data_IF_845959474558
#
_entry.id   IF_845959474558
#
_cell.length_a   1.000
_cell.length_b   1.000
_cell.length_c   1.000
_cell.angle_alpha   90.00
_cell.angle_beta   90.00
_cell.angle_gamma   90.00
#
_symmetry.space_group_name_H-M   'P 1'
#
loop_
_entity.id
_entity.type
_entity.pdbx_description
1 polymer ?
#
# COMPACT_ATOMS: atom_id res chain seq x y z
N UNK A 1 -7.59 -26.54 -0.34
CA UNK A 1 -6.31 -26.71 0.14
C UNK A 1 -6.79 -25.76 1.67
N UNK A 2 -6.56 -25.65 2.72
CA UNK A 2 -6.79 -25.05 3.61
C UNK A 2 -5.58 -24.04 4.11
N UNK A 3 -5.07 -22.78 4.18
CA UNK A 3 -3.62 -22.06 4.18
C UNK A 3 -3.61 -21.56 5.91
N UNK A 4 -5.08 -21.82 6.34
CA UNK A 4 -4.90 -21.22 7.89
C UNK A 4 -4.10 -21.88 9.38
N UNK A 5 -4.13 -22.88 8.68
CA UNK A 5 -3.41 -23.72 10.05
C UNK A 5 -1.80 -23.55 9.88
N UNK A 6 -0.92 -23.85 8.24
CA UNK A 6 0.69 -23.38 8.01
C UNK A 6 0.37 -21.88 8.59
N UNK A 7 -0.47 -21.26 8.04
CA UNK A 7 0.01 -19.76 8.54
C UNK A 7 0.21 -18.90 9.81
N UNK A 8 -0.83 -19.55 10.52
CA UNK A 8 -1.02 -19.74 11.87
C UNK A 8 0.62 -20.09 12.86
N UNK A 9 1.32 -21.30 12.24
CA UNK A 9 2.56 -22.10 12.11
C UNK A 9 3.62 -21.19 12.37
N UNK A 10 3.51 -20.70 11.06
CA UNK A 10 4.36 -19.08 10.14
C UNK A 10 4.21 -17.99 11.59
N UNK A 11 3.47 -17.31 11.26
CA UNK A 11 3.27 -16.12 12.53
C UNK A 11 3.11 -16.27 13.88
N UNK A 12 3.04 -17.89 14.37
CA UNK A 12 4.23 -17.88 15.69
C UNK A 12 5.33 -18.39 15.65
N UNK A 13 6.26 -19.31 14.93
CA UNK A 13 7.45 -19.28 14.37
C UNK A 13 8.39 -17.70 14.78
N UNK A 14 7.34 -16.95 13.77
CA UNK A 14 8.12 -15.25 13.51
C UNK A 14 8.07 -14.56 15.27
N UNK A 15 7.38 -15.29 16.29
CA UNK A 15 7.52 -14.40 17.54
C UNK A 15 6.29 -13.51 17.64
N UNK A 16 5.18 -13.16 16.77
CA UNK A 16 4.38 -12.61 16.50
C UNK A 16 2.65 -13.60 16.66
N UNK A 17 2.04 -12.72 17.31
CA UNK A 17 0.72 -13.34 17.91
C UNK A 17 -0.27 -13.57 16.46
N UNK A 18 -0.44 -14.66 16.33
CA UNK A 18 -1.40 -15.52 15.10
C UNK A 18 -3.05 -14.85 15.46
N UNK A 19 -3.45 -14.39 16.42
CA UNK A 19 -4.72 -13.73 16.35
C UNK A 19 -4.20 -12.37 16.05
N UNK A 20 -3.60 -11.43 16.29
CA UNK A 20 -3.62 -10.02 15.74
C UNK A 20 -2.75 -9.89 14.13
N UNK A 21 -2.18 -10.57 13.74
CA UNK A 21 -1.23 -11.08 12.64
C UNK A 21 -2.11 -12.23 11.51
N UNK A 22 -2.87 -11.52 10.61
CA UNK A 22 -3.54 -12.36 9.74
C UNK A 22 -3.30 -11.65 8.55
N UNK A 23 -3.44 -13.12 7.43
CA UNK A 23 -3.14 -12.57 6.02
C UNK A 23 -3.83 -11.43 6.00
N UNK A 24 -5.20 -10.71 5.88
CA UNK A 24 -5.54 -9.47 5.84
C UNK A 24 -4.61 -8.53 6.50
N UNK A 25 -4.20 -8.38 7.27
CA UNK A 25 -2.93 -7.18 8.14
C UNK A 25 -1.54 -7.73 7.44
N UNK A 26 -1.10 -8.96 6.81
CA UNK A 26 -0.15 -8.48 5.27
C UNK A 26 -0.36 -8.12 4.04
N UNK A 27 -1.90 -8.24 3.55
CA UNK A 27 -2.11 -7.68 2.52
C UNK A 27 -2.30 -5.77 2.76
N UNK A 28 -2.91 -5.80 4.43
CA UNK A 28 -2.75 -3.92 4.19
C UNK A 28 -1.06 -3.41 4.66
N UNK A 29 -0.09 -3.60 4.76
CA UNK A 29 1.26 -4.14 5.05
C UNK A 29 2.06 -3.76 3.35
N UNK A 30 0.79 -4.97 2.61
CA UNK A 30 1.65 -4.59 1.31
C UNK A 30 1.20 -3.59 0.46
N UNK A 31 0.17 -2.82 0.46
CA UNK A 31 -0.58 -1.61 0.07
C UNK A 31 0.40 -0.68 0.76
N UNK A 32 0.20 -0.57 1.88
CA UNK A 32 1.05 0.52 2.30
C UNK A 32 2.40 0.67 1.79
N UNK A 33 3.39 -0.32 1.98
CA UNK A 33 4.51 -0.11 1.25
C UNK A 33 4.44 -0.10 -0.72
N UNK A 34 3.30 -0.56 -1.38
CA UNK A 34 3.12 -0.03 -2.81
C UNK A 34 3.10 1.48 -2.53
N UNK A 35 1.96 1.88 -1.90
CA UNK A 35 1.66 3.62 -1.98
C UNK A 35 3.08 4.36 -1.59
N UNK A 36 3.57 3.99 -0.32
CA UNK A 36 5.27 4.68 -0.13
C UNK A 36 6.06 4.35 -1.18
N UNK A 37 6.29 3.23 -1.74
CA UNK A 37 7.14 3.02 -3.11
C UNK A 37 6.62 4.04 -4.01
N UNK A 38 5.61 4.97 -3.93
CA UNK A 38 4.98 5.75 -4.84
C UNK A 38 4.45 4.81 -6.07
N UNK A 39 3.69 4.62 -6.30
CA UNK A 39 2.91 3.48 -6.95
C UNK A 39 1.42 4.70 -6.72
N UNK A 40 0.81 4.47 -7.58
CA UNK A 40 -0.50 5.58 -8.09
C UNK A 40 -1.62 4.69 -7.16
N UNK A 41 -2.66 4.96 -6.89
CA UNK A 41 -3.11 4.66 -6.26
C UNK A 41 -4.62 3.32 -7.11
N UNK A 42 -4.58 4.00 -8.20
CA UNK A 42 -5.36 3.58 -9.27
C UNK A 42 -4.50 2.07 -9.94
N UNK A 43 -3.33 2.22 -9.87
CA UNK A 43 -2.26 1.11 -10.10
C UNK A 43 -2.20 -0.10 -8.73
N UNK A 44 -2.12 0.72 -7.46
CA UNK A 44 -2.42 -0.39 -6.68
C UNK A 44 -3.89 -1.11 -6.09
N UNK A 45 -4.71 -0.24 -6.74
CA UNK A 45 -6.07 -0.39 -6.87
C UNK A 45 -6.33 -2.12 -7.40
N UNK A 46 -5.46 -1.95 -8.49
CA UNK A 46 -5.38 -3.31 -9.88
C UNK A 46 -4.85 -4.21 -8.97
N UNK A 47 -3.27 -4.11 -8.76
CA UNK A 47 -2.57 -5.09 -7.50
C UNK A 47 -3.54 -5.35 -6.81
N UNK A 48 -3.80 -5.07 -6.16
CA UNK A 48 -4.47 -5.19 -4.52
C UNK A 48 -5.91 -5.93 -4.96
N UNK A 49 -6.58 -5.54 -5.90
CA UNK A 49 -7.91 -5.96 -6.84
C UNK A 49 -9.16 -5.84 -5.72
N UNK A 50 -9.25 -4.28 -5.60
CA UNK A 50 -9.94 -4.02 -4.76
C UNK A 50 -11.11 -2.87 -5.73
N UNK A 51 -11.99 -3.55 -5.66
CA UNK A 51 -13.68 -2.79 -6.25
C UNK A 51 -13.56 -1.30 -6.31
N UNK A 52 -13.48 -0.87 -5.39
CA UNK A 52 -13.33 0.78 -5.41
C UNK A 52 -12.21 1.12 -4.67
N UNK A 53 -12.00 2.93 -5.72
CA UNK A 53 -10.97 3.05 -5.23
C UNK A 53 -11.21 4.01 -3.35
N UNK A 54 -12.24 4.25 -3.14
CA UNK A 54 -12.28 4.72 -2.11
C UNK A 54 -11.69 3.67 -1.09
N UNK A 55 -11.54 1.52 -1.36
CA UNK A 55 -10.85 1.00 0.01
C UNK A 55 -8.82 1.72 -0.21
N UNK A 56 -8.70 2.40 -1.12
CA UNK A 56 -7.39 2.15 -1.01
C UNK A 56 -6.98 3.60 -0.71
N UNK A 57 -8.16 4.86 -0.97
CA UNK A 57 -7.95 5.91 -0.24
C UNK A 57 -6.79 6.05 1.03
N UNK A 58 -7.56 5.00 2.05
CA UNK A 58 -7.22 5.24 3.23
C UNK A 58 -5.39 4.72 3.33
N UNK A 59 -4.45 4.40 2.43
CA UNK A 59 -3.35 4.19 2.41
C UNK A 59 -2.99 6.15 1.48
N UNK A 60 -3.05 6.86 1.08
CA UNK A 60 -2.72 7.46 0.41
C UNK A 60 -1.84 8.69 0.88
N UNK A 61 -2.43 8.49 2.33
CA UNK A 61 -2.36 9.47 2.85
C UNK A 61 -0.42 9.21 3.76
N UNK A 62 0.03 7.88 3.31
CA UNK A 62 1.61 7.38 3.58
C UNK A 62 2.51 7.75 2.63
N UNK A 63 1.64 8.67 1.56
CA UNK A 63 2.45 9.00 0.75
C UNK A 63 2.44 10.78 0.57
N UNK A 64 2.70 11.42 1.65
CA UNK A 64 3.44 12.65 1.75
C UNK A 64 4.30 12.95 0.92
N UNK A 65 5.37 12.25 0.41
CA UNK A 65 5.83 12.82 -0.20
C UNK A 65 5.64 13.08 -1.81
N UNK A 66 4.59 12.07 -2.46
CA UNK A 66 4.56 12.08 -3.65
C UNK A 66 4.13 13.86 -3.85
N UNK A 67 3.37 14.45 -2.86
CA UNK A 67 2.26 15.62 -2.86
C UNK A 67 3.25 16.66 -2.81
N UNK A 68 4.74 16.55 -2.96
CA UNK A 68 6.08 17.36 -2.51
C UNK A 68 6.50 17.37 -4.39
N UNK A 69 6.38 15.93 -5.04
CA UNK A 69 7.34 15.31 -5.98
C UNK A 69 6.19 15.78 -6.90
N UNK A 70 4.56 15.75 -7.08
CA UNK A 70 3.86 16.00 -8.03
C UNK A 70 3.75 17.83 -8.19
N UNK A 71 4.20 18.39 -7.21
CA UNK A 71 4.33 20.24 -7.29
C UNK A 71 5.68 20.39 -8.05
N UNK A 72 6.54 20.21 -7.34
CA UNK A 72 8.07 20.18 -7.66
C UNK A 72 8.19 19.85 -9.76
N UNK A 73 7.09 18.69 -10.04
CA UNK A 73 7.16 18.19 -11.04
C UNK A 73 6.47 19.43 -12.22
N UNK A 74 5.36 20.03 -11.43
CA UNK A 74 4.21 20.99 -11.66
C UNK A 74 4.85 22.50 -12.03
N UNK A 75 6.18 22.62 -11.00
CA UNK A 75 7.07 24.07 -11.27
C UNK A 75 7.97 23.88 -12.33
N UNK A 76 8.53 22.60 -12.45
CA UNK A 76 9.55 22.21 -13.74
C UNK A 76 8.95 22.72 -15.25
N UNK A 77 7.77 22.13 -15.51
CA UNK A 77 6.65 22.00 -16.33
C UNK A 77 6.40 23.35 -16.70
N UNK A 78 5.91 24.68 -15.27
CA UNK A 78 5.98 25.83 -15.83
C UNK A 78 7.17 26.60 -16.24
N UNK A 79 8.12 26.17 -15.49
CA UNK A 79 9.64 26.95 -15.72
C UNK A 79 10.43 26.42 -17.22
N UNK A 80 9.75 25.28 -17.76
CA UNK A 80 10.16 25.03 -19.25
C UNK A 80 8.98 26.01 -20.15
N UNK A 81 7.68 26.55 -19.77
CA UNK A 81 7.04 27.46 -20.61
C UNK A 81 7.04 28.69 -20.46
N UNK A 82 8.04 29.08 -20.15
CA UNK A 82 8.75 30.37 -19.69
C UNK A 82 10.26 30.47 -20.42
#
# INVERSE_FOLDING_TARGET
>A
MDIRKPFRRVVSAAGTDPDEVVRHTLRHTAITHLVQAGVDLPTVKRISEHKTLIMVERYAHQNGEHIKTAMDKLEDRHRKMR
#
